data_IF_203981600054
#
_entry.id   IF_203981600054
#
_cell.length_a   1.000
_cell.length_b   1.000
_cell.length_c   1.000
_cell.angle_alpha   90.00
_cell.angle_beta   90.00
_cell.angle_gamma   90.00
#
_symmetry.space_group_name_H-M   'P 1'
#
loop_
_entity.id
_entity.type
_entity.pdbx_description
1 polymer ?
#
# COMPACT_ATOMS: atom_id res chain seq x y z
N UNK A 1 13.97 -24.23 -0.32
CA UNK A 1 12.80 -23.75 -1.35
C UNK A 1 12.94 -22.63 0.17
N UNK A 2 13.01 -21.41 -0.08
CA UNK A 2 12.85 -19.93 0.55
C UNK A 2 11.74 -19.72 0.28
N UNK A 3 11.26 -18.23 0.94
CA UNK A 3 10.14 -17.66 0.98
C UNK A 3 9.69 -17.15 -0.27
N UNK A 4 10.45 -16.54 -0.91
CA UNK A 4 10.77 -15.76 -2.29
C UNK A 4 10.50 -16.66 -3.54
N UNK A 5 10.94 -17.91 -3.43
CA UNK A 5 10.95 -18.93 -4.37
C UNK A 5 9.39 -19.95 -3.61
N UNK A 6 8.66 -19.41 -3.07
CA UNK A 6 7.67 -20.44 -2.77
C UNK A 6 6.07 -18.90 -3.17
N UNK A 7 6.64 -17.64 -3.40
CA UNK A 7 5.50 -16.80 -3.59
C UNK A 7 4.88 -17.32 -4.48
N UNK A 8 5.15 -17.35 -6.03
CA UNK A 8 4.60 -17.50 -7.24
C UNK A 8 3.72 -19.15 -7.17
N UNK A 9 4.00 -20.26 -5.94
CA UNK A 9 2.86 -21.19 -5.57
C UNK A 9 1.69 -20.88 -4.52
N UNK A 10 2.07 -19.74 -3.76
CA UNK A 10 0.62 -19.62 -2.77
C UNK A 10 0.15 -18.32 -3.31
N UNK A 11 0.88 -17.62 -4.50
CA UNK A 11 0.04 -16.90 -5.42
C UNK A 11 -1.35 -17.51 -6.39
N UNK A 12 -0.92 -18.54 -7.01
CA UNK A 12 -1.60 -19.41 -7.97
C UNK A 12 -2.88 -20.24 -7.01
N UNK A 13 -2.34 -20.73 -6.12
CA UNK A 13 -3.47 -21.07 -4.76
C UNK A 13 -4.32 -20.28 -4.47
N UNK A 14 -4.03 -19.13 -4.03
CA UNK A 14 -4.96 -18.13 -3.58
C UNK A 14 -5.74 -17.64 -4.83
N UNK A 15 -5.58 -17.68 -5.87
CA UNK A 15 -6.46 -17.18 -7.00
C UNK A 15 -7.54 -18.13 -7.75
N UNK A 16 -6.99 -19.40 -7.45
CA UNK A 16 -7.65 -20.60 -7.83
C UNK A 16 -8.81 -20.67 -6.65
N UNK A 17 -8.53 -20.60 -4.89
CA UNK A 17 -9.24 -20.00 -4.27
C UNK A 17 -10.49 -19.46 -4.55
N UNK A 18 -10.27 -17.96 -5.18
CA UNK A 18 -10.83 -16.93 -5.25
C UNK A 18 -11.26 -17.09 -6.98
N UNK A 19 -11.05 -17.73 -7.57
CA UNK A 19 -11.90 -18.06 -8.72
C UNK A 19 -13.15 -19.28 -8.74
N UNK A 20 -13.13 -20.23 -7.77
CA UNK A 20 -13.94 -21.21 -6.89
C UNK A 20 -15.22 -20.13 -6.30
N UNK A 21 -14.62 -19.18 -5.46
CA UNK A 21 -15.39 -18.39 -4.94
C UNK A 21 -16.11 -17.43 -5.16
N UNK A 22 -15.53 -16.83 -6.74
CA UNK A 22 -16.34 -16.39 -7.36
C UNK A 22 -17.82 -16.75 -8.37
N UNK A 23 -17.48 -18.33 -8.37
CA UNK A 23 -18.12 -18.85 -9.00
C UNK A 23 -19.34 -19.98 -7.99
N UNK A 24 -19.03 -19.36 -6.46
CA UNK A 24 -20.18 -19.87 -5.91
C UNK A 24 -21.59 -19.17 -5.79
N UNK A 25 -22.74 -19.49 -4.86
CA UNK A 25 -23.80 -18.60 -4.74
C UNK A 25 -23.40 -17.17 -4.53
N UNK A 26 -23.12 -17.20 -3.54
CA UNK A 26 -22.40 -15.59 -2.65
C UNK A 26 -20.91 -15.73 -2.68
N UNK A 27 -21.00 -15.19 -3.54
CA UNK A 27 -18.74 -15.10 -2.96
C UNK A 27 -18.68 -13.93 -1.96
N UNK A 28 -19.48 -12.72 -1.57
CA UNK A 28 -19.09 -12.26 -0.21
C UNK A 28 -19.54 -13.07 0.95
N UNK A 29 -20.54 -14.09 1.36
CA UNK A 29 -20.46 -14.09 2.17
C UNK A 29 -19.04 -15.70 2.36
N UNK A 30 -18.82 -16.14 1.11
CA UNK A 30 -17.73 -17.23 1.38
C UNK A 30 -16.58 -16.11 1.50
N UNK A 31 -16.51 -14.60 1.47
CA UNK A 31 -15.21 -14.09 1.79
C UNK A 31 -15.20 -13.70 2.98
N UNK A 32 -16.66 -13.42 3.79
CA UNK A 32 -17.02 -13.37 5.17
C UNK A 32 -16.48 -14.60 6.21
N UNK A 33 -16.87 -15.54 5.90
CA UNK A 33 -16.38 -17.20 6.28
C UNK A 33 -14.83 -17.32 5.84
N UNK A 34 -14.00 -17.07 4.97
CA UNK A 34 -13.09 -17.40 4.52
C UNK A 34 -11.67 -16.26 4.52
N UNK A 35 -11.87 -15.29 4.38
CA UNK A 35 -11.09 -14.01 5.09
C UNK A 35 -10.50 -14.12 6.33
N UNK A 36 -9.54 -13.37 6.69
CA UNK A 36 -9.29 -12.97 8.09
C UNK A 36 -9.85 -11.52 8.33
N UNK A 37 -9.13 -10.55 7.30
CA UNK A 37 -9.81 -9.03 7.90
C UNK A 37 -9.76 -8.67 6.21
N UNK A 38 -10.82 -7.47 5.74
CA UNK A 38 -10.25 -6.67 5.23
C UNK A 38 -9.86 -5.53 5.12
N UNK A 39 -8.65 -4.44 5.69
CA UNK A 39 -8.68 -3.39 5.26
C UNK A 39 -7.99 -2.22 4.25
N UNK A 40 -9.50 -0.87 4.11
CA UNK A 40 -9.40 0.17 3.37
C UNK A 40 -8.28 0.97 4.17
N UNK A 41 -7.31 1.11 3.04
CA UNK A 41 -6.40 2.24 2.67
C UNK A 41 -6.80 3.29 1.95
N UNK A 42 -6.52 4.69 1.76
CA UNK A 42 -6.45 5.87 1.25
C UNK A 42 -4.88 6.55 0.72
N UNK A 43 -4.66 6.71 -0.37
CA UNK A 43 -3.06 6.21 -0.72
C UNK A 43 -3.09 8.18 -1.47
N UNK A 44 -2.36 9.11 -0.78
CA UNK A 44 -2.35 10.60 -1.01
C UNK A 44 -1.27 10.33 -1.93
N UNK A 45 -0.90 10.82 -3.29
CA UNK A 45 0.47 10.61 -3.91
C UNK A 45 1.12 12.16 -4.24
N UNK A 46 2.38 12.56 -3.20
CA UNK A 46 2.60 14.01 -3.98
C UNK A 46 3.76 13.84 -4.59
N UNK A 47 3.72 14.15 -5.95
CA UNK A 47 4.46 14.45 -6.94
C UNK A 47 5.45 15.81 -6.91
N UNK A 48 6.87 15.40 -7.00
CA UNK A 48 7.30 16.25 -6.93
C UNK A 48 8.38 16.86 -8.39
N UNK A 49 8.57 15.85 -9.06
CA UNK A 49 8.97 16.35 -10.27
C UNK A 49 8.41 15.79 -11.67
N UNK A 50 8.31 16.46 -12.42
CA UNK A 50 7.97 16.20 -14.01
C UNK A 50 8.63 15.65 -14.56
N UNK A 51 9.06 14.77 -15.40
CA UNK A 51 10.19 14.41 -15.70
C UNK A 51 11.21 13.85 -15.27
N UNK A 52 12.15 13.10 -15.87
CA UNK A 52 13.38 12.05 -15.20
C UNK A 52 14.77 12.95 -14.73
N UNK A 53 15.43 12.46 -13.44
CA UNK A 53 14.84 11.49 -12.52
C UNK A 53 13.29 12.15 -11.96
N UNK A 54 12.82 11.22 -11.36
CA UNK A 54 11.05 11.55 -11.11
C UNK A 54 11.02 10.75 -9.65
N UNK A 55 10.59 11.83 -8.84
CA UNK A 55 10.11 11.72 -7.43
C UNK A 55 8.89 11.52 -6.85
N UNK A 56 8.66 10.84 -5.92
CA UNK A 56 7.05 10.94 -4.84
C UNK A 56 7.19 10.54 -3.65
N UNK A 57 6.45 11.02 -3.36
CA UNK A 57 5.82 10.58 -1.49
C UNK A 57 4.56 9.90 -2.09
N UNK A 58 4.14 8.63 -1.09
CA UNK A 58 2.93 7.87 -1.11
C UNK A 58 2.92 8.01 0.82
N UNK A 59 1.81 8.64 0.84
CA UNK A 59 1.03 8.58 2.33
C UNK A 59 -0.24 7.78 2.33
N UNK A 60 -0.14 6.73 2.98
CA UNK A 60 -0.94 5.55 3.52
C UNK A 60 -1.94 6.20 4.33
N UNK A 61 -3.12 6.38 4.56
CA UNK A 61 -3.96 6.54 5.54
C UNK A 61 -5.19 5.69 5.50
N UNK A 62 -5.43 5.41 7.02
CA UNK A 62 -6.31 4.60 7.46
C UNK A 62 -7.35 5.48 7.64
N UNK A 63 -9.08 5.79 7.07
CA UNK A 63 -9.79 6.86 7.26
C UNK A 63 -11.16 6.39 8.30
N UNK A 64 -10.92 4.98 8.90
CA UNK A 64 -11.22 3.90 9.81
C UNK A 64 -10.72 4.94 11.18
N UNK A 65 -9.14 4.36 10.91
CA UNK A 65 -8.83 4.92 12.11
C UNK A 65 -8.06 5.76 12.12
N UNK A 66 -9.09 6.97 11.44
CA UNK A 66 -8.06 8.93 11.44
C UNK A 66 -6.90 8.72 11.32
N UNK A 67 -6.35 7.71 11.12
CA UNK A 67 -4.30 7.44 11.38
C UNK A 67 -3.22 7.51 9.58
N UNK A 68 -2.48 8.16 9.72
CA UNK A 68 -1.27 7.83 9.01
C UNK A 68 -0.54 6.26 9.68
N UNK A 69 -1.15 5.45 8.52
CA UNK A 69 -0.24 4.19 8.59
C UNK A 69 1.03 3.89 8.37
N UNK A 70 1.25 4.22 6.72
CA UNK A 70 3.02 4.68 6.27
C UNK A 70 3.33 5.70 5.43
N UNK A 71 4.40 5.66 5.34
CA UNK A 71 4.74 6.33 3.98
C UNK A 71 6.00 5.87 3.28
N UNK A 72 5.59 6.25 1.73
CA UNK A 72 7.02 5.73 1.08
C UNK A 72 7.75 6.43 0.64
N UNK A 73 9.10 6.41 0.12
CA UNK A 73 9.35 7.18 -1.00
C UNK A 73 9.88 6.84 -2.13
N UNK A 74 9.66 7.33 -3.44
CA UNK A 74 10.04 6.85 -4.42
C UNK A 74 10.73 7.77 -5.13
N UNK A 75 12.19 7.12 -6.02
CA UNK A 75 12.81 7.94 -6.79
C UNK A 75 12.93 7.04 -8.30
N UNK A 76 12.54 7.52 -8.98
CA UNK A 76 12.66 7.09 -10.41
C UNK A 76 13.84 7.66 -11.35
N UNK A 77 14.92 6.84 -11.38
CA UNK A 77 15.60 7.27 -12.78
C UNK A 77 15.47 6.73 -14.08
N UNK A 78 15.95 7.57 -15.25
CA UNK A 78 15.27 7.24 -16.18
C UNK A 78 15.54 5.70 -16.96
N UNK A 79 16.18 4.98 -16.01
CA UNK A 79 16.45 3.45 -16.16
C UNK A 79 16.12 2.50 -15.20
N UNK A 80 16.12 3.05 -13.89
CA UNK A 80 15.20 2.19 -12.37
C UNK A 80 15.27 2.91 -11.37
N UNK A 81 14.67 1.77 -10.47
CA UNK A 81 13.39 2.76 -9.87
C UNK A 81 14.27 2.40 -7.95
N UNK A 82 13.94 3.04 -7.25
CA UNK A 82 14.39 2.58 -5.45
C UNK A 82 12.74 3.22 -5.09
N UNK A 83 12.81 2.40 -3.83
CA UNK A 83 11.20 2.63 -2.87
C UNK A 83 11.93 2.77 -1.62
N UNK A 84 11.83 3.57 -0.97
CA UNK A 84 11.98 3.74 0.37
C UNK A 84 11.00 4.12 1.41
N UNK A 85 10.90 3.21 2.50
CA UNK A 85 9.85 2.81 3.46
C UNK A 85 10.44 4.02 4.65
N UNK A 86 9.36 4.99 4.79
CA UNK A 86 10.21 5.93 5.91
C UNK A 86 9.70 5.45 6.86
N UNK A 87 10.41 5.06 8.35
CA UNK A 87 10.55 4.67 9.44
C UNK A 87 9.79 5.66 10.63
N UNK A 88 8.55 4.77 11.11
CA UNK A 88 8.43 5.34 12.44
C UNK A 88 8.97 6.54 13.31
N UNK A 89 8.73 7.20 13.72
CA UNK A 89 9.70 8.11 14.73
C UNK A 89 11.13 8.01 14.25
N UNK A 90 11.46 8.36 13.22
CA UNK A 90 12.17 8.94 12.97
C UNK A 90 12.01 10.51 12.43
N UNK A 91 12.80 11.50 12.58
CA UNK A 91 12.86 12.71 11.90
C UNK A 91 12.10 13.05 10.75
N UNK A 92 12.02 12.05 10.00
CA UNK A 92 11.57 12.50 8.22
C UNK A 92 10.29 12.05 8.82
N UNK A 93 9.79 10.76 9.47
CA UNK A 93 8.75 10.21 9.46
C UNK A 93 7.95 11.80 10.44
N UNK A 94 8.25 12.07 11.24
CA UNK A 94 7.91 13.39 12.09
C UNK A 94 7.43 14.77 11.21
N UNK A 95 8.79 14.84 10.13
CA UNK A 95 8.21 15.76 9.56
C UNK A 95 6.68 15.80 8.78
N UNK A 96 7.15 14.64 8.04
CA UNK A 96 6.27 14.49 7.19
C UNK A 96 4.73 14.26 7.00
N UNK A 97 4.43 13.19 8.10
CA UNK A 97 3.37 13.36 8.72
C UNK A 97 2.72 14.72 9.33
N UNK A 98 3.27 15.29 9.89
CA UNK A 98 2.88 16.89 9.94
C UNK A 98 2.66 17.45 9.22
N UNK A 99 3.42 17.53 7.85
CA UNK A 99 3.09 17.87 6.40
C UNK A 99 2.00 17.27 6.36
N UNK A 100 1.58 16.21 6.23
CA UNK A 100 0.26 15.01 6.16
C UNK A 100 -0.61 15.84 6.57
N UNK A 101 -1.03 16.12 7.88
CA UNK A 101 -2.18 16.44 8.45
C UNK A 101 -2.27 17.94 8.62
N UNK A 102 -1.50 18.88 8.14
CA UNK A 102 -1.33 20.27 8.08
C UNK A 102 -1.54 20.96 6.62
N UNK A 103 -1.68 20.11 5.69
CA UNK A 103 -1.36 20.46 4.62
C UNK A 103 -1.65 19.61 3.53
N UNK A 104 -1.89 18.21 3.64
CA UNK A 104 -2.43 17.37 2.36
C UNK A 104 -3.66 16.90 2.71
N UNK A 105 -4.28 15.90 3.93
CA UNK A 105 -5.37 16.28 4.31
C UNK A 105 -6.32 17.32 4.98
N UNK A 106 -6.74 17.48 3.69
CA UNK A 106 -7.70 18.34 3.69
C UNK A 106 -9.10 18.17 3.31
N UNK A 107 -9.73 18.66 4.56
CA UNK A 107 -11.56 18.32 4.40
C UNK A 107 -12.52 18.94 3.91
#
# INVERSE_FOLDING_TARGET
MSCEERIDEMLRERVGEFEEALESEDPVEWLDENALALTRLEVYRLELSWGGPQDYFEFFYDPEAEALVDIAYHYLDWFDGAVRRVKPGTREWEVLERLFYSAILIE
#
